data_IF_093881652511
#
_entry.id   IF_093881652511
#
_cell.length_a   1.000
_cell.length_b   1.000
_cell.length_c   1.000
_cell.angle_alpha   90.00
_cell.angle_beta   90.00
_cell.angle_gamma   90.00
#
_symmetry.space_group_name_H-M   'P 1'
#
loop_
_entity.id
_entity.type
_entity.pdbx_description
1 polymer ?
#
# COMPACT_ATOMS: atom_id res chain seq x y z
N UNK A 1 18.05 -54.49 -11.33
CA UNK A 1 18.62 -53.40 -10.57
C UNK A 1 17.15 -53.69 -8.92
N UNK A 2 17.11 -53.68 -7.75
CA UNK A 2 15.80 -53.93 -6.83
C UNK A 2 16.45 -52.10 -6.37
N UNK A 3 15.35 -51.32 -6.59
CA UNK A 3 15.80 -50.21 -5.35
C UNK A 3 15.05 -50.67 -3.75
N UNK A 4 16.84 -50.28 -3.22
CA UNK A 4 16.65 -50.33 -2.04
C UNK A 4 15.83 -49.25 -0.94
N UNK A 5 14.64 -49.11 -1.05
CA UNK A 5 14.01 -48.61 -0.24
C UNK A 5 14.08 -48.33 1.30
N UNK A 6 15.03 -47.19 1.70
CA UNK A 6 15.15 -47.23 2.94
C UNK A 6 14.51 -47.37 4.34
N UNK A 7 14.59 -48.02 5.48
CA UNK A 7 12.98 -48.53 6.20
C UNK A 7 12.92 -47.04 7.09
N UNK A 8 11.62 -46.39 6.59
CA UNK A 8 11.49 -45.36 7.44
C UNK A 8 11.50 -45.09 8.88
N UNK A 9 12.00 -44.33 8.94
CA UNK A 9 12.32 -44.19 11.07
C UNK A 9 10.68 -44.08 11.99
N UNK A 10 10.66 -44.37 13.13
CA UNK A 10 9.69 -44.12 13.73
C UNK A 10 9.32 -42.80 13.82
N UNK A 11 9.80 -41.79 14.00
CA UNK A 11 9.60 -40.19 13.54
C UNK A 11 8.94 -39.77 12.56
N UNK A 12 9.10 -40.55 11.17
CA UNK A 12 8.71 -40.47 9.94
C UNK A 12 7.57 -41.12 9.65
N UNK A 13 7.32 -42.48 10.78
CA UNK A 13 6.13 -43.11 10.37
C UNK A 13 4.98 -42.53 11.50
N UNK A 14 5.64 -41.62 12.23
CA UNK A 14 4.65 -40.79 13.14
C UNK A 14 3.77 -39.73 12.32
N UNK A 15 4.65 -38.84 12.01
CA UNK A 15 4.11 -38.18 11.18
C UNK A 15 3.40 -38.40 9.68
N UNK A 16 3.82 -39.61 9.03
CA UNK A 16 3.04 -39.90 8.26
C UNK A 16 1.37 -40.30 8.48
N UNK A 17 1.37 -41.14 9.86
CA UNK A 17 0.38 -41.07 10.45
C UNK A 17 -0.54 -40.29 11.03
N UNK A 18 0.22 -39.16 11.41
CA UNK A 18 -0.40 -37.45 11.30
C UNK A 18 -1.04 -37.07 10.67
N UNK A 19 -0.03 -36.98 9.46
CA UNK A 19 -0.66 -36.32 8.08
C UNK A 19 -1.64 -37.60 7.61
N UNK A 20 -1.62 -38.73 7.31
CA UNK A 20 -3.25 -39.46 6.54
C UNK A 20 -4.26 -38.87 7.47
N UNK A 21 -3.88 -39.22 8.78
CA UNK A 21 -5.34 -38.77 10.07
C UNK A 21 -5.98 -37.43 9.57
N UNK A 22 -4.79 -36.86 9.45
CA UNK A 22 -5.39 -34.92 9.28
C UNK A 22 -6.19 -34.94 8.08
N UNK A 23 -5.48 -35.48 6.26
CA UNK A 23 -5.84 -35.87 5.31
C UNK A 23 -7.55 -36.51 5.49
N UNK A 24 -7.44 -37.64 5.97
CA UNK A 24 -8.86 -38.65 6.08
C UNK A 24 -10.00 -37.45 6.94
N UNK A 25 -9.49 -36.36 8.06
CA UNK A 25 -10.92 -35.94 8.58
C UNK A 25 -10.82 -34.23 7.26
N UNK A 26 -10.44 -34.15 6.29
CA UNK A 26 -10.54 -33.24 5.50
C UNK A 26 -10.49 -33.51 4.17
N UNK A 27 -11.45 -34.30 3.74
CA UNK A 27 -11.74 -34.88 2.12
C UNK A 27 -10.29 -35.16 1.57
N UNK A 28 -9.76 -35.63 2.07
CA UNK A 28 -8.60 -36.29 1.50
C UNK A 28 -7.20 -34.92 1.06
N UNK A 29 -7.27 -33.75 1.77
CA UNK A 29 -6.45 -32.50 1.76
C UNK A 29 -5.99 -31.95 3.06
N UNK A 30 -4.90 -32.20 2.78
CA UNK A 30 -4.32 -31.46 4.18
C UNK A 30 -4.12 -29.74 4.41
N UNK A 31 -5.39 -29.55 5.63
CA UNK A 31 -6.05 -29.17 6.03
C UNK A 31 -5.18 -27.58 5.70
N UNK A 32 -5.67 -26.45 5.55
CA UNK A 32 -4.59 -25.11 5.06
C UNK A 32 -5.24 -24.03 6.61
N UNK A 33 -4.20 -23.26 6.71
CA UNK A 33 -4.49 -22.15 7.66
C UNK A 33 -4.87 -21.15 5.97
N UNK A 34 -5.03 -20.02 7.22
CA UNK A 34 -5.46 -18.50 6.13
C UNK A 34 -3.99 -17.95 5.33
N UNK A 35 -2.97 -18.46 6.40
CA UNK A 35 -2.12 -17.85 5.25
C UNK A 35 -1.09 -18.80 4.44
N UNK A 36 -1.73 -20.11 4.45
CA UNK A 36 -1.46 -20.93 3.36
C UNK A 36 -1.97 -20.79 1.99
N UNK A 37 -3.30 -20.54 2.19
CA UNK A 37 -4.70 -20.15 0.78
C UNK A 37 -3.74 -18.50 0.18
N UNK A 38 -3.27 -17.39 1.09
CA UNK A 38 -2.72 -16.25 0.93
C UNK A 38 -1.57 -16.13 0.07
N UNK A 39 -0.88 -17.39 0.84
CA UNK A 39 0.66 -17.34 0.22
C UNK A 39 0.38 -18.16 -1.31
N UNK A 40 -0.34 -18.80 -1.48
CA UNK A 40 -0.89 -19.82 -3.06
C UNK A 40 -1.58 -18.64 -4.19
N UNK A 41 -2.23 -18.22 -3.08
CA UNK A 41 -3.04 -16.85 -4.54
C UNK A 41 -1.97 -16.08 -5.04
N UNK A 42 -2.41 -16.61 -6.69
CA UNK A 42 -1.25 -15.61 -7.81
C UNK A 42 -2.72 -14.55 -8.31
N UNK A 43 -3.75 -14.51 -8.22
CA UNK A 43 -5.11 -14.29 -9.17
C UNK A 43 -4.70 -12.72 -9.07
N UNK A 44 -4.25 -11.81 -7.32
CA UNK A 44 -4.27 -10.84 -7.40
C UNK A 44 -2.50 -10.62 -7.14
N UNK A 45 -1.78 -10.27 -8.21
CA UNK A 45 -0.26 -10.38 -8.33
C UNK A 45 0.29 -9.39 -7.71
N UNK A 46 0.83 -9.35 -6.93
CA UNK A 46 1.91 -8.57 -5.57
C UNK A 46 3.46 -8.67 -5.75
N UNK A 47 4.33 -7.44 -5.44
CA UNK A 47 5.65 -8.35 -4.82
C UNK A 47 5.22 -8.80 -4.19
N UNK A 48 6.71 -10.01 -4.17
CA UNK A 48 6.77 -11.04 -3.81
C UNK A 48 7.03 -10.68 -2.16
N UNK A 49 8.27 -9.41 -2.11
CA UNK A 49 8.86 -8.77 -0.99
C UNK A 49 7.24 -8.14 0.33
N UNK A 50 6.65 -7.24 -0.87
CA UNK A 50 5.55 -7.05 -0.18
C UNK A 50 4.41 -7.66 0.38
N UNK A 51 3.91 -9.16 -0.31
CA UNK A 51 3.29 -10.18 -0.09
C UNK A 51 4.09 -10.83 1.34
N UNK A 52 5.28 -11.17 1.46
CA UNK A 52 5.94 -11.40 2.50
C UNK A 52 5.72 -10.79 3.97
N UNK A 53 5.87 -9.36 3.51
CA UNK A 53 5.93 -8.15 4.47
C UNK A 53 4.53 -8.14 5.22
N UNK A 54 2.85 -8.00 4.43
CA UNK A 54 1.59 -8.46 4.49
C UNK A 54 1.57 -9.60 5.42
N UNK A 55 1.86 -10.75 4.80
CA UNK A 55 1.69 -11.57 5.29
C UNK A 55 2.33 -12.25 7.20
N UNK A 56 3.64 -11.40 7.53
CA UNK A 56 4.15 -11.22 8.58
C UNK A 56 3.34 -10.12 9.49
N UNK A 57 2.67 -9.51 9.06
CA UNK A 57 1.97 -8.14 9.41
C UNK A 57 0.87 -8.37 10.01
N UNK A 58 0.03 -9.84 9.18
CA UNK A 58 -0.84 -9.54 9.22
C UNK A 58 -0.92 -11.08 10.78
N UNK A 59 -0.01 -11.53 10.90
CA UNK A 59 0.55 -12.56 11.98
C UNK A 59 0.74 -11.81 13.51
N UNK A 60 0.21 -10.24 13.38
CA UNK A 60 0.86 -9.53 14.63
C UNK A 60 -0.34 -10.02 15.51
N UNK A 61 0.42 -10.82 16.79
CA UNK A 61 -1.05 -11.21 17.90
C UNK A 61 -1.32 -9.79 18.35
N UNK A 62 -0.43 -8.58 18.35
CA UNK A 62 -0.90 -7.79 19.34
C UNK A 62 -2.13 -7.24 18.27
N UNK A 63 -2.26 -7.58 16.95
CA UNK A 63 -3.46 -7.12 16.21
C UNK A 63 -5.00 -7.71 17.19
N UNK A 64 -4.82 -8.68 17.52
CA UNK A 64 -6.60 -9.13 18.64
C UNK A 64 -6.53 -8.01 19.76
N UNK A 65 -5.60 -7.99 20.38
CA UNK A 65 -6.00 -6.86 21.11
C UNK A 65 -5.61 -5.66 21.62
N UNK A 66 -4.67 -4.96 20.71
CA UNK A 66 -4.21 -3.40 21.10
C UNK A 66 -4.71 -2.88 19.69
N UNK A 67 -4.72 -3.28 18.15
CA UNK A 67 -5.65 -2.52 17.61
C UNK A 67 -6.99 -1.96 17.94
N UNK A 68 -7.90 -3.13 18.63
CA UNK A 68 -9.29 -2.70 18.57
C UNK A 68 -8.98 -1.69 19.59
N UNK A 69 -8.75 -1.79 20.77
CA UNK A 69 -8.36 -0.71 21.97
C UNK A 69 -8.02 0.47 21.44
N UNK A 70 -6.62 0.41 20.44
CA UNK A 70 -6.15 2.03 20.04
C UNK A 70 -7.13 2.07 19.03
N UNK A 71 -8.12 1.59 18.17
CA UNK A 71 -8.78 2.05 17.26
C UNK A 71 -10.09 2.70 17.67
N UNK A 72 -10.89 2.25 19.08
CA UNK A 72 -11.86 3.12 19.65
C UNK A 72 -11.53 4.21 20.28
N UNK A 73 -10.13 4.28 20.78
CA UNK A 73 -10.04 5.65 21.50
C UNK A 73 -9.48 6.71 20.33
N UNK A 74 -8.36 6.08 19.13
CA UNK A 74 -8.01 7.07 18.19
C UNK A 74 -9.29 7.44 17.45
N UNK A 75 -10.42 6.63 17.32
CA UNK A 75 -11.57 6.77 16.46
C UNK A 75 -12.18 8.20 17.15
N UNK A 76 -12.37 7.53 18.09
CA UNK A 76 -13.11 8.81 19.22
C UNK A 76 -12.08 10.17 18.88
N UNK A 77 -10.77 10.14 19.67
CA UNK A 77 -9.94 11.12 19.43
C UNK A 77 -10.51 11.61 18.08
N UNK A 78 -10.16 11.37 16.82
CA UNK A 78 -9.88 11.72 15.55
C UNK A 78 -11.58 12.68 15.30
N UNK A 79 -12.69 11.66 15.41
CA UNK A 79 -13.50 12.72 15.27
C UNK A 79 -14.14 13.60 15.85
N UNK A 80 -13.79 13.46 17.49
CA UNK A 80 -13.33 14.74 17.96
C UNK A 80 -12.53 16.03 17.35
N UNK A 81 -11.60 15.66 17.39
CA UNK A 81 -10.39 16.61 16.80
C UNK A 81 -10.89 17.08 15.38
N UNK A 82 -11.05 16.45 14.43
CA UNK A 82 -12.20 16.66 13.57
C UNK A 82 -13.05 17.48 13.46
N UNK A 83 -14.15 17.46 14.07
CA UNK A 83 -15.21 18.42 14.41
C UNK A 83 -14.63 19.67 15.13
N UNK A 84 -14.01 19.64 15.99
CA UNK A 84 -13.44 21.18 16.31
C UNK A 84 -12.65 21.75 15.66
N UNK A 85 -11.36 20.92 14.83
CA UNK A 85 -10.90 21.52 13.74
C UNK A 85 -11.50 22.31 12.32
N UNK A 86 -13.25 21.82 11.91
CA UNK A 86 -13.64 22.18 11.05
C UNK A 86 -14.77 23.51 11.84
N UNK A 87 -15.09 23.57 12.74
CA UNK A 87 -15.45 24.70 13.56
C UNK A 87 -14.63 26.08 14.43
N UNK A 88 -13.50 25.60 14.37
CA UNK A 88 -12.38 26.74 14.63
C UNK A 88 -12.46 27.54 13.53
N UNK A 89 -12.32 28.93 13.81
CA UNK A 89 -12.45 29.89 12.95
C UNK A 89 -10.92 30.52 12.46
N UNK A 90 -9.97 30.16 13.58
CA UNK A 90 -8.53 30.03 13.40
C UNK A 90 -7.82 28.82 13.10
N UNK A 91 -7.24 28.81 12.07
CA UNK A 91 -6.64 27.46 11.41
C UNK A 91 -5.14 27.72 11.78
N UNK A 92 -4.54 26.15 12.03
CA UNK A 92 -3.39 25.92 12.65
C UNK A 92 -2.59 24.51 11.49
N UNK A 93 -1.38 24.77 11.81
CA UNK A 93 -0.64 23.36 11.19
C UNK A 93 1.09 23.47 11.51
N UNK A 94 1.43 22.12 11.67
CA UNK A 94 2.55 22.16 11.80
C UNK A 94 2.93 20.91 10.89
N UNK A 95 3.39 21.01 10.01
CA UNK A 95 3.94 19.91 9.15
C UNK A 95 5.17 19.48 9.28
N UNK A 96 6.28 20.26 9.73
CA UNK A 96 7.20 19.94 10.36
C UNK A 96 7.09 18.68 11.80
N UNK A 97 6.61 19.32 12.55
CA UNK A 97 6.43 18.64 14.04
C UNK A 97 6.01 17.33 13.61
N UNK A 98 4.58 16.95 12.86
CA UNK A 98 3.70 16.02 11.75
C UNK A 98 4.70 15.28 11.46
N UNK A 99 5.80 15.29 10.66
CA UNK A 99 6.63 14.74 10.15
C UNK A 99 7.31 14.03 10.81
N UNK A 100 7.97 14.66 11.79
CA UNK A 100 9.02 14.50 12.81
C UNK A 100 8.22 13.47 13.76
N UNK A 101 6.94 13.74 13.91
CA UNK A 101 6.63 13.06 14.79
C UNK A 101 6.01 11.33 14.57
N UNK A 102 5.43 11.29 13.27
CA UNK A 102 5.22 9.99 12.42
C UNK A 102 6.85 9.42 12.01
N UNK A 103 7.94 10.26 11.99
CA UNK A 103 9.45 9.19 11.41
C UNK A 103 10.10 8.60 12.69
N UNK A 104 9.58 9.50 13.76
CA UNK A 104 9.95 9.15 15.25
C UNK A 104 8.95 7.66 15.63
N UNK A 105 7.68 7.66 15.68
CA UNK A 105 7.16 6.47 15.65
C UNK A 105 7.42 5.31 14.65
N UNK A 106 7.71 5.49 13.41
CA UNK A 106 7.85 5.19 13.00
C UNK A 106 9.26 3.87 13.21
N UNK A 107 10.25 4.79 13.38
CA UNK A 107 11.55 4.55 13.75
C UNK A 107 11.58 3.75 15.32
N UNK A 108 10.64 3.35 15.96
CA UNK A 108 10.70 3.68 17.30
C UNK A 108 9.28 2.47 17.44
N UNK A 109 8.35 2.29 16.67
CA UNK A 109 7.07 1.76 17.26
C UNK A 109 6.45 0.69 16.20
N UNK A 110 6.40 1.42 15.44
CA UNK A 110 6.50 0.67 14.38
C UNK A 110 6.97 -0.67 13.37
N UNK A 111 6.55 -1.97 13.62
CA UNK A 111 6.98 -3.11 12.85
C UNK A 111 8.45 -2.28 11.38
N UNK A 112 9.13 -2.87 12.07
CA UNK A 112 10.36 -3.32 10.70
C UNK A 112 9.56 -3.43 8.94
N UNK A 113 8.72 -4.74 9.04
CA UNK A 113 8.43 -4.95 8.24
C UNK A 113 6.99 -4.02 7.33
N UNK A 114 6.00 -3.72 8.72
CA UNK A 114 5.18 -2.63 7.86
C UNK A 114 5.95 -1.03 7.78
N UNK A 115 6.83 -1.07 8.15
CA UNK A 115 7.81 0.43 7.78
C UNK A 115 8.22 -0.43 5.94
N UNK A 116 8.74 -0.99 5.72
CA UNK A 116 9.03 -1.58 4.28
C UNK A 116 7.66 -0.93 3.49
N UNK A 117 6.65 -1.38 4.02
CA UNK A 117 5.12 -1.41 3.26
C UNK A 117 5.22 0.07 3.46
N UNK A 118 5.68 0.88 3.93
CA UNK A 118 4.82 2.28 4.08
C UNK A 118 5.90 3.30 3.22
N UNK A 119 7.31 2.46 2.92
CA UNK A 119 8.03 3.18 2.27
C UNK A 119 7.93 2.74 0.75
N UNK A 120 8.00 1.54 0.34
CA UNK A 120 7.29 1.40 -1.20
C UNK A 120 6.10 1.68 -1.55
N UNK A 121 5.22 1.77 -0.69
CA UNK A 121 3.97 2.31 -0.79
C UNK A 121 3.96 4.07 -2.04
N UNK A 122 4.77 4.74 -1.23
CA UNK A 122 5.08 6.14 -1.83
C UNK A 122 6.40 6.16 -3.04
N UNK A 123 6.66 5.20 -3.50
CA UNK A 123 7.59 4.70 -4.97
C UNK A 123 6.76 4.33 -5.97
N UNK A 124 5.67 3.14 -5.37
CA UNK A 124 4.70 2.46 -6.17
C UNK A 124 3.68 4.05 -6.60
N UNK A 125 3.20 4.62 -5.79
CA UNK A 125 2.39 5.36 -6.35
C UNK A 125 3.21 6.82 -7.32
N UNK A 126 4.39 6.96 -7.03
CA UNK A 126 4.94 7.87 -7.71
C UNK A 126 4.81 7.10 -9.33
N UNK A 127 5.36 5.86 -9.27
CA UNK A 127 5.73 5.06 -11.03
C UNK A 127 4.20 5.02 -11.55
N UNK A 128 3.01 4.78 -10.15
CA UNK A 128 1.52 4.44 -11.13
C UNK A 128 1.53 6.51 -11.90
N UNK A 129 1.61 7.35 -10.98
CA UNK A 129 1.36 8.27 -11.27
C UNK A 129 2.15 9.33 -12.71
N UNK A 130 3.52 8.69 -12.23
CA UNK A 130 4.43 9.26 -13.60
C UNK A 130 4.18 8.25 -14.66
N UNK A 131 4.02 6.51 -14.62
CA UNK A 131 2.84 6.08 -15.78
C UNK A 131 1.91 6.62 -16.58
N UNK A 132 0.89 7.05 -15.89
CA UNK A 132 -0.31 8.26 -16.91
C UNK A 132 0.84 9.51 -17.24
N UNK A 133 1.53 10.46 -16.51
CA UNK A 133 2.02 11.31 -17.30
C UNK A 133 2.59 10.98 -18.11
N UNK A 134 3.77 10.08 -18.68
CA UNK A 134 4.61 9.38 -19.38
C UNK A 134 3.90 9.05 -20.20
N UNK A 135 2.61 8.64 -20.69
CA UNK A 135 1.78 8.01 -21.60
C UNK A 135 0.28 9.31 -21.83
N UNK A 136 0.28 10.23 -21.10
CA UNK A 136 -0.92 11.13 -21.15
C UNK A 136 -1.20 12.09 -22.34
N UNK A 137 0.38 11.95 -23.25
CA UNK A 137 0.06 12.76 -24.66
C UNK A 137 0.60 14.04 -24.40
N UNK A 138 0.86 14.54 -23.38
CA UNK A 138 0.94 15.99 -22.45
C UNK A 138 2.55 16.39 -22.14
N UNK A 139 3.53 17.09 -22.25
CA UNK A 139 4.89 17.03 -22.13
C UNK A 139 5.09 18.25 -20.82
N UNK A 140 3.95 18.84 -20.98
CA UNK A 140 3.67 20.29 -19.72
C UNK A 140 3.67 19.83 -18.17
N UNK A 141 3.22 18.32 -18.03
CA UNK A 141 2.72 17.65 -16.61
C UNK A 141 3.97 17.82 -16.31
N UNK A 142 4.82 17.95 -14.97
CA UNK A 142 5.96 17.35 -14.38
C UNK A 142 6.27 15.82 -13.44
N UNK A 143 6.99 15.47 -13.23
CA UNK A 143 7.04 13.87 -12.78
C UNK A 143 6.52 14.35 -11.57
N UNK A 144 6.20 12.69 -10.45
CA UNK A 144 5.85 12.64 -9.19
C UNK A 144 7.24 12.13 -8.89
N UNK A 145 8.54 12.83 -8.07
CA UNK A 145 9.25 12.70 -7.72
C UNK A 145 10.03 11.92 -6.10
N UNK A 146 8.91 11.41 -5.54
CA UNK A 146 8.62 10.87 -4.33
C UNK A 146 9.36 9.25 -4.47
N UNK A 147 10.43 9.18 -4.02
CA UNK A 147 10.97 7.77 -3.96
C UNK A 147 11.77 7.67 -2.40
N UNK A 148 11.36 7.74 -1.52
CA UNK A 148 11.83 7.42 -0.24
C UNK A 148 12.32 6.10 -0.31
N UNK A 149 13.83 6.11 0.42
CA UNK A 149 14.29 4.86 0.52
C UNK A 149 14.57 4.18 2.03
N UNK A 150 14.27 5.14 2.94
CA UNK A 150 13.64 4.83 4.23
C UNK A 150 13.84 5.86 5.05
N UNK A 151 13.39 5.69 6.63
CA UNK A 151 12.41 6.48 7.31
C UNK A 151 12.68 8.10 7.13
N UNK A 152 14.22 8.26 7.17
CA UNK A 152 15.00 9.63 7.16
C UNK A 152 14.54 10.55 6.08
N UNK A 153 14.55 9.85 4.88
CA UNK A 153 13.87 10.28 3.44
C UNK A 153 12.42 11.07 3.75
N UNK A 154 11.58 10.71 4.38
CA UNK A 154 10.27 11.05 4.69
C UNK A 154 10.19 12.60 5.42
N UNK A 155 11.25 12.80 6.04
CA UNK A 155 11.65 14.36 6.77
C UNK A 155 11.14 15.62 5.75
N UNK A 156 11.52 14.98 4.63
CA UNK A 156 11.85 16.14 3.12
C UNK A 156 10.87 15.37 2.31
N UNK A 157 10.43 14.07 1.89
CA UNK A 157 9.50 14.05 1.29
C UNK A 157 8.61 13.69 1.65
N UNK A 158 7.88 14.54 2.56
CA UNK A 158 6.60 14.99 3.31
C UNK A 158 5.41 14.07 2.96
N UNK A 159 4.72 13.21 4.18
CA UNK A 159 3.14 12.50 3.98
C UNK A 159 2.24 13.56 2.81
N UNK A 160 1.93 14.92 3.62
CA UNK A 160 1.61 16.00 2.76
C UNK A 160 1.67 16.10 1.39
N UNK A 161 2.38 15.88 1.08
CA UNK A 161 3.07 16.35 -0.38
C UNK A 161 2.86 15.23 -1.57
N UNK A 162 3.16 14.02 -0.94
CA UNK A 162 2.46 12.95 -1.28
C UNK A 162 1.15 12.62 -1.82
N UNK A 163 -0.03 13.10 -0.57
CA UNK A 163 -1.15 12.90 -0.39
C UNK A 163 -1.85 14.47 -1.66
N UNK A 164 -1.03 15.57 -1.92
CA UNK A 164 -1.13 16.18 -2.91
C UNK A 164 -0.64 16.08 -3.96
N UNK A 165 0.38 15.10 -4.23
CA UNK A 165 1.18 14.85 -5.33
C UNK A 165 -0.12 13.98 -6.37
N UNK A 166 -1.14 13.21 -5.69
CA UNK A 166 -2.72 12.54 -6.62
C UNK A 166 -3.12 14.02 -7.07
N UNK A 167 -3.49 14.48 -6.23
CA UNK A 167 -4.27 15.96 -6.54
C UNK A 167 -3.56 16.86 -7.71
N UNK A 168 -2.68 17.07 -7.55
CA UNK A 168 -1.45 17.93 -8.56
C UNK A 168 -1.73 17.05 -10.11
N UNK A 169 -1.12 16.03 -10.40
CA UNK A 169 -1.56 15.17 -11.71
C UNK A 169 -2.67 14.97 -12.04
N UNK A 170 -4.10 15.27 -11.28
CA UNK A 170 -4.62 15.02 -11.51
C UNK A 170 -5.97 16.42 -12.35
N UNK A 171 -4.77 17.70 -11.43
CA UNK A 171 -4.98 18.41 -11.69
C UNK A 171 -4.78 19.23 -13.31
N UNK A 172 -3.74 19.10 -13.22
CA UNK A 172 -1.98 19.43 -14.13
C UNK A 172 -2.91 17.93 -15.76
N UNK A 173 -3.10 17.31 -15.26
CA UNK A 173 -3.47 16.60 -17.08
C UNK A 173 -4.60 17.18 -17.79
N UNK A 174 -5.50 17.94 -16.27
CA UNK A 174 -6.98 17.88 -16.76
C UNK A 174 -7.80 17.47 -18.42
N UNK A 175 -7.26 17.42 -18.91
CA UNK A 175 -7.52 16.57 -20.30
C UNK A 175 -6.27 16.06 -21.44
N UNK A 176 -5.82 14.46 -21.00
CA UNK A 176 -5.04 13.94 -21.59
C UNK A 176 -5.88 13.42 -22.69
N UNK A 177 -3.85 13.38 -23.61
CA UNK A 177 -4.54 13.73 -25.50
C UNK A 177 -4.99 11.74 -26.04
N UNK A 178 -5.90 11.41 -26.16
CA UNK A 178 -6.16 10.03 -26.02
C UNK A 178 -6.14 9.26 -27.29
N UNK A 179 -5.80 10.49 -28.43
CA UNK A 179 -5.36 9.93 -29.54
C UNK A 179 -5.44 8.57 -30.12
N UNK A 180 -4.26 8.17 -29.09
CA UNK A 180 -2.85 7.31 -29.62
C UNK A 180 -3.47 6.05 -28.25
N UNK A 181 -4.93 6.26 -27.83
CA UNK A 181 -5.08 5.32 -26.50
C UNK A 181 -6.03 3.82 -27.25
N UNK A 182 -5.73 2.90 -27.22
CA UNK A 182 -4.49 2.55 -26.24
C UNK A 182 -3.30 2.12 -27.02
N UNK A 183 -2.52 2.43 -26.56
CA UNK A 183 -1.25 2.74 -26.99
C UNK A 183 -0.52 1.03 -26.88
N UNK A 184 0.51 0.59 -27.74
CA UNK A 184 0.60 -0.84 -28.30
C UNK A 184 1.98 -1.09 -27.20
N UNK A 185 1.77 -2.30 -26.62
CA UNK A 185 2.77 -2.38 -25.35
C UNK A 185 4.41 -2.19 -25.52
N UNK A 186 5.11 -2.14 -27.00
CA UNK A 186 6.12 -1.73 -27.04
C UNK A 186 6.34 -0.32 -27.64
N UNK A 187 5.46 0.89 -27.53
CA UNK A 187 5.33 1.95 -27.52
C UNK A 187 5.10 2.40 -26.27
N UNK A 188 4.57 1.87 -25.02
CA UNK A 188 4.40 2.57 -23.99
C UNK A 188 5.86 3.66 -23.23
N UNK A 189 5.50 4.62 -22.86
CA UNK A 189 7.21 5.42 -22.33
C UNK A 189 6.68 4.91 -20.69
N UNK A 190 8.14 4.61 -19.92
CA UNK A 190 8.47 4.04 -18.84
C UNK A 190 9.83 5.33 -18.32
N UNK A 191 9.40 6.57 -18.79
CA UNK A 191 10.46 7.03 -18.83
C UNK A 191 11.02 7.56 -17.54
N UNK A 192 9.71 7.76 -16.70
CA UNK A 192 9.85 8.12 -15.11
C UNK A 192 9.70 7.11 -14.38
N UNK A 193 9.44 5.62 -14.42
CA UNK A 193 9.25 4.31 -13.96
C UNK A 193 10.68 4.55 -13.33
N UNK A 194 10.61 3.96 -12.12
CA UNK A 194 11.69 3.68 -11.12
C UNK A 194 11.85 2.45 -10.20
N UNK A 195 12.53 2.04 -10.63
CA UNK A 195 12.89 0.44 -9.74
C UNK A 195 12.18 0.71 -8.31
N UNK A 196 11.18 0.11 -7.46
CA UNK A 196 10.91 0.25 -5.47
C UNK A 196 12.39 -0.42 -5.45
N UNK A 197 13.19 -0.03 -4.92
CA UNK A 197 14.63 -0.10 -3.96
C UNK A 197 14.55 0.63 -2.47
N UNK A 198 13.74 0.02 -1.29
CA UNK A 198 14.20 0.26 0.25
C UNK A 198 14.83 -0.36 0.65
N UNK A 199 15.76 0.68 1.36
CA UNK A 199 16.81 0.73 2.34
C UNK A 199 17.36 0.64 3.73
N UNK A 200 15.53 0.08 4.03
CA UNK A 200 15.75 -0.19 5.20
C UNK A 200 15.62 -1.64 6.10
N UNK A 201 16.41 -1.78 7.33
CA UNK A 201 17.07 -3.16 7.62
C UNK A 201 15.88 -3.47 8.73
N UNK A 202 15.64 -4.79 8.21
CA UNK A 202 14.02 -5.42 8.31
C UNK A 202 14.98 -5.98 9.92
N UNK A 203 16.24 -6.52 10.02
CA UNK A 203 17.20 -7.20 10.79
C UNK A 203 17.77 -6.81 12.34
N UNK A 204 17.10 -5.09 12.31
CA UNK A 204 17.45 -4.82 13.73
C UNK A 204 16.13 -3.99 14.62
N UNK A 205 15.47 -4.95 14.60
CA UNK A 205 13.82 -5.02 15.30
C UNK A 205 14.39 -4.49 16.56
N UNK A 206 13.85 -3.47 16.95
CA UNK A 206 13.91 -2.92 18.59
C UNK A 206 12.59 -3.67 19.23
N UNK A 207 12.89 -3.61 20.84
CA UNK A 207 11.64 -4.56 21.55
C UNK A 207 10.47 -3.50 21.49
N UNK A 208 9.95 -2.13 21.28
CA UNK A 208 9.38 -1.60 21.58
C UNK A 208 8.69 -1.13 20.25
N UNK A 209 9.37 -1.58 18.90
CA UNK A 209 8.94 -1.98 17.21
C UNK A 209 7.80 -3.21 17.01
N UNK A 210 6.70 -2.79 17.61
CA UNK A 210 5.72 -3.70 17.93
C UNK A 210 4.39 -3.40 17.33
N UNK A 211 4.04 -2.68 16.73
CA UNK A 211 2.69 -1.94 16.12
C UNK A 211 2.85 -2.82 14.46
N UNK A 212 1.61 -3.45 14.35
CA UNK A 212 1.61 -3.81 12.97
C UNK A 212 1.13 -2.18 12.27
N UNK A 213 1.08 -2.79 10.62
CA UNK A 213 0.95 -1.74 9.89
C UNK A 213 -1.04 -1.03 10.01
N UNK A 214 -1.67 -1.67 10.36
CA UNK A 214 -2.76 -0.88 10.48
C UNK A 214 -2.71 -0.54 12.15
N UNK A 215 -2.43 -0.73 13.03
CA UNK A 215 -2.40 0.13 14.29
C UNK A 215 -1.37 1.12 14.06
N UNK A 216 -0.42 1.40 13.92
CA UNK A 216 0.23 2.52 13.36
C UNK A 216 -0.59 3.25 12.63
N UNK A 217 -1.11 2.94 11.48
CA UNK A 217 -1.98 4.19 11.12
C UNK A 217 -3.08 4.46 11.29
N UNK A 218 -3.79 3.87 12.49
CA UNK A 218 -4.62 4.43 13.25
C UNK A 218 -4.48 5.95 13.94
N UNK A 219 -2.90 5.45 14.72
CA UNK A 219 -2.18 6.46 15.05
C UNK A 219 -1.75 7.91 14.01
N UNK A 220 -1.20 7.50 13.04
CA UNK A 220 -0.85 8.83 12.16
C UNK A 220 -2.11 9.44 11.90
N UNK A 221 -3.06 8.72 11.28
CA UNK A 221 -4.29 9.90 10.91
C UNK A 221 -4.83 10.26 11.62
N UNK A 222 -4.73 10.53 12.88
CA UNK A 222 -5.55 11.16 14.22
C UNK A 222 -4.20 11.95 14.36
N UNK A 223 -3.18 11.91 14.40
CA UNK A 223 -1.61 13.08 14.31
C UNK A 223 -2.07 13.43 13.10
N UNK A 224 -2.57 13.22 11.91
CA UNK A 224 -2.51 13.96 10.65
C UNK A 224 -4.06 15.16 11.04
N UNK A 225 -4.89 14.72 11.62
CA UNK A 225 -6.25 15.45 12.13
C UNK A 225 -5.92 16.82 12.80
N UNK A 226 -4.60 16.20 13.50
CA UNK A 226 -4.34 17.28 14.89
C UNK A 226 -2.79 18.61 14.26
N UNK A 227 -2.91 18.14 13.02
CA UNK A 227 -1.51 18.82 12.79
C UNK A 227 -1.62 19.76 11.43
N UNK A 228 -2.81 19.31 10.61
CA UNK A 228 -2.94 19.61 9.35
C UNK A 228 -4.32 20.70 9.59
N UNK A 229 -4.45 22.02 8.90
CA UNK A 229 -5.74 22.20 8.71
C UNK A 229 -6.86 21.39 7.83
N UNK A 230 -7.89 21.97 8.54
CA UNK A 230 -9.07 20.86 8.08
C UNK A 230 -9.17 21.15 6.22
N UNK A 231 -8.63 21.69 5.27
CA UNK A 231 -8.73 21.71 4.10
C UNK A 231 -7.41 20.84 3.95
N UNK A 232 -6.25 20.86 4.15
CA UNK A 232 -5.14 20.38 4.21
C UNK A 232 -5.57 18.27 4.32
N UNK A 233 -6.24 18.86 5.46
CA UNK A 233 -6.99 17.44 5.87
C UNK A 233 -8.06 16.64 5.15
N UNK A 234 -8.95 17.49 4.66
CA UNK A 234 -9.82 17.05 3.46
C UNK A 234 -9.25 16.55 2.66
N UNK A 235 -8.25 17.75 1.89
CA UNK A 235 -7.76 17.08 1.03
C UNK A 235 -6.49 15.83 0.86
N UNK A 236 -6.12 15.37 1.57
CA UNK A 236 -5.83 13.91 2.14
C UNK A 236 -6.85 13.13 2.17
N UNK A 237 -7.78 13.12 2.85
CA UNK A 237 -8.56 12.14 2.59
C UNK A 237 -9.44 11.63 1.47
N UNK A 238 -9.52 12.59 0.69
CA UNK A 238 -10.06 12.50 -0.26
C UNK A 238 -9.71 12.51 -1.70
N UNK A 239 -8.23 12.50 -1.45
CA UNK A 239 -7.08 12.54 -2.85
C UNK A 239 -7.60 11.01 -3.29
N UNK A 240 -7.53 9.81 -1.89
CA UNK A 240 -7.38 8.54 -2.28
C UNK A 240 -8.83 7.99 -3.63
N UNK A 241 -10.09 8.96 -3.17
CA UNK A 241 -11.25 8.70 -4.66
C UNK A 241 -10.54 8.75 -5.80
N UNK A 242 -9.17 9.00 -6.09
CA UNK A 242 -9.13 9.40 -7.70
C UNK A 242 -8.14 7.83 -7.87
N UNK A 243 -7.97 7.05 -6.78
CA UNK A 243 -7.78 5.49 -7.34
C UNK A 243 -8.25 5.39 -8.77
N UNK A 244 -9.60 5.29 -8.49
CA UNK A 244 -10.33 5.10 -9.84
C UNK A 244 -10.32 5.73 -11.03
N UNK A 245 -9.59 6.82 -10.76
CA UNK A 245 -9.63 7.71 -12.10
C UNK A 245 -8.29 7.54 -12.50
N UNK A 246 -7.46 7.14 -11.48
CA UNK A 246 -6.14 6.62 -12.30
C UNK A 246 -6.24 5.43 -12.83
N UNK A 247 -6.98 4.05 -12.31
CA UNK A 247 -7.08 2.87 -12.56
C UNK A 247 -8.03 3.23 -13.75
N UNK A 248 -8.70 3.97 -14.43
CA UNK A 248 -9.65 4.43 -15.63
C UNK A 248 -8.40 4.76 -16.61
N UNK A 249 -7.43 5.90 -15.81
CA UNK A 249 -6.62 6.21 -17.25
C UNK A 249 -5.46 4.95 -17.47
N UNK A 250 -5.27 4.49 -16.36
CA UNK A 250 -4.41 2.96 -16.88
C UNK A 250 -5.13 1.94 -17.96
N UNK A 251 -6.37 1.53 -17.66
CA UNK A 251 -7.28 0.83 -18.73
C UNK A 251 -7.31 1.17 -20.21
N UNK A 252 -7.53 2.95 -20.20
CA UNK A 252 -7.36 3.17 -21.03
C UNK A 252 -6.21 3.20 -22.30
N UNK A 253 -5.05 3.75 -21.57
CA UNK A 253 -3.35 3.54 -21.87
C UNK A 253 -3.19 2.19 -22.29
N UNK A 254 -3.19 1.24 -21.94
CA UNK A 254 -3.09 -0.07 -22.31
C UNK A 254 -4.02 -0.89 -22.62
N UNK A 255 -5.24 -0.54 -22.86
CA UNK A 255 -6.40 -1.39 -23.58
C UNK A 255 -6.75 -2.40 -22.42
N UNK A 256 -6.60 -2.38 -21.01
CA UNK A 256 -7.72 -3.07 -19.94
C UNK A 256 -8.94 -2.81 -19.66
N UNK A 257 -9.06 -3.58 -18.67
CA UNK A 257 -10.47 -3.53 -18.23
C UNK A 257 -10.39 -4.04 -16.53
N UNK A 258 -9.74 -3.84 -15.93
CA UNK A 258 -9.73 -4.73 -14.52
C UNK A 258 -8.81 -3.29 -13.89
N UNK A 259 -7.84 -2.55 -13.97
CA UNK A 259 -7.26 -1.27 -13.07
C UNK A 259 -8.74 -1.06 -12.39
N UNK A 260 -9.19 -0.48 -13.00
CA UNK A 260 -10.45 0.52 -11.99
C UNK A 260 -11.23 -0.79 -11.47
N UNK A 261 -11.30 -1.81 -11.62
CA UNK A 261 -11.92 -2.72 -10.60
C UNK A 261 -11.04 -2.93 -9.89
N UNK A 262 -9.73 -2.82 -9.66
CA UNK A 262 -8.89 -2.95 -8.23
C UNK A 262 -9.32 -2.03 -7.64
N UNK A 263 -9.92 -0.90 -7.41
CA UNK A 263 -10.00 0.23 -6.51
C UNK A 263 -11.12 0.34 -5.62
N UNK A 264 -10.97 0.72 -4.46
CA UNK A 264 -12.13 0.56 -3.72
C UNK A 264 -12.60 2.22 -3.85
N UNK A 265 -11.94 2.89 -3.40
CA UNK A 265 -12.03 4.76 -3.36
C UNK A 265 -12.46 5.17 -4.73
N UNK A 266 -13.42 4.94 -4.73
CA UNK A 266 -14.19 5.72 -6.16
C UNK A 266 -15.43 6.80 -6.11
N UNK A 267 -14.77 7.42 -7.20
CA UNK A 267 -16.52 8.57 -7.39
C UNK A 267 -15.63 9.64 -6.52
N UNK A 268 -14.50 10.58 -7.44
CA UNK A 268 -13.79 11.37 -6.35
C UNK A 268 -15.17 12.80 -6.31
N UNK A 269 -16.16 12.98 -6.95
CA UNK A 269 -17.25 13.58 -7.12
C UNK A 269 -18.06 13.39 -4.98
N UNK A 270 -17.86 12.40 -4.53
CA UNK A 270 -18.48 12.19 -3.59
C UNK A 270 -17.32 12.65 -2.52
N UNK A 271 -17.28 13.68 -1.61
CA UNK A 271 -16.70 14.07 -0.55
C UNK A 271 -16.68 13.32 1.26
N UNK A 272 -16.04 12.97 1.29
CA UNK A 272 -15.76 11.91 2.24
C UNK A 272 -15.39 12.22 3.43
N UNK A 273 -15.81 12.01 5.01
CA UNK A 273 -14.59 12.39 5.94
C UNK A 273 -13.87 11.09 6.62
N UNK A 274 -13.48 11.51 8.28
CA UNK A 274 -12.53 10.18 8.49
C UNK A 274 -13.18 8.94 8.98
N UNK A 275 -14.57 8.63 8.83
CA UNK A 275 -15.06 7.29 9.14
C UNK A 275 -14.75 6.24 7.63
N UNK A 276 -14.05 4.95 8.52
CA UNK A 276 -14.03 4.12 7.71
C UNK A 276 -12.49 4.09 7.32
N UNK A 277 -11.58 5.30 7.32
CA UNK A 277 -10.12 5.87 6.94
C UNK A 277 -9.16 4.59 7.05
N UNK A 278 -9.08 3.99 8.17
CA UNK A 278 -7.87 3.23 8.27
C UNK A 278 -8.34 2.19 7.03
N UNK A 279 -9.48 1.38 6.63
CA UNK A 279 -9.84 0.62 5.87
C UNK A 279 -9.88 1.16 4.40
N UNK A 280 -10.05 2.42 3.98
CA UNK A 280 -9.86 2.97 2.85
C UNK A 280 -8.18 3.00 2.33
N UNK A 281 -7.51 3.46 3.58
CA UNK A 281 -6.02 3.69 3.37
C UNK A 281 -5.37 2.34 3.11
N UNK A 282 -6.08 1.36 3.68
CA UNK A 282 -5.39 -0.35 3.51
C UNK A 282 -5.96 -0.54 2.12
N UNK A 283 -7.09 -0.18 1.28
CA UNK A 283 -7.26 -0.21 0.36
C UNK A 283 -6.63 0.30 -0.57
N UNK A 284 -6.48 1.60 -0.79
CA UNK A 284 -5.67 2.65 -1.36
C UNK A 284 -4.16 2.12 -1.05
N UNK A 285 -3.53 1.56 -0.66
CA UNK A 285 -2.32 1.05 -0.36
C UNK A 285 -2.28 -0.36 -1.22
N UNK A 286 -3.12 -1.32 -1.51
CA UNK A 286 -3.20 -2.49 -2.18
C UNK A 286 -3.57 -2.08 -3.62
N UNK A 287 -4.17 -1.03 -3.95
CA UNK A 287 -5.07 -0.49 -5.86
C UNK A 287 -3.23 -0.20 -5.67
N UNK A 288 -2.44 0.56 -5.36
CA UNK A 288 -1.25 0.57 -5.73
C UNK A 288 -0.37 -0.47 -5.93
N UNK A 289 0.10 -1.15 -5.07
CA UNK A 289 0.89 -2.31 -4.87
C UNK A 289 0.09 -2.91 -6.09
N UNK A 290 -0.83 -3.77 -6.88
CA UNK A 290 -1.59 -4.35 -7.06
C UNK A 290 -1.28 -4.20 -8.69
N UNK A 291 -1.66 -3.01 -9.05
CA UNK A 291 -1.59 -2.04 -10.31
C UNK A 291 0.32 -1.87 -10.44
N UNK A 292 0.85 -1.92 -9.42
CA UNK A 292 2.29 -1.68 -9.78
C UNK A 292 2.94 -2.90 -9.74
N UNK A 293 2.60 -4.27 -9.50
CA UNK A 293 2.94 -5.29 -10.12
C UNK A 293 2.46 -5.69 -10.61
N UNK A 294 1.27 -5.26 -11.89
CA UNK A 294 0.43 -5.77 -13.16
C UNK A 294 1.39 -4.97 -13.86
N UNK A 295 1.50 -3.56 -13.89
CA UNK A 295 2.50 -2.71 -15.21
C UNK A 295 3.67 -3.10 -14.37
N UNK A 296 4.81 -3.47 -14.20
CA UNK A 296 6.34 -4.43 -13.78
C UNK A 296 6.25 -5.41 -14.55
N UNK A 297 5.01 -6.19 -14.33
CA UNK A 297 4.93 -7.97 -15.02
C UNK A 297 5.28 -6.97 -16.72
N UNK A 298 4.33 -6.37 -16.64
CA UNK A 298 4.06 -5.89 -18.26
C UNK A 298 5.44 -5.42 -19.21
N UNK A 299 5.70 -4.17 -18.00
CA UNK A 299 7.39 -3.51 -18.34
C UNK A 299 8.61 -4.61 -18.47
N UNK A 300 8.51 -5.64 -17.59
CA UNK A 300 9.46 -6.27 -17.64
C UNK A 300 9.26 -7.89 -18.95
N UNK A 301 8.26 -7.85 -19.21
CA UNK A 301 7.68 -8.91 -20.23
C UNK A 301 8.55 -8.52 -21.47
N UNK A 302 8.85 -6.85 -21.87
CA UNK A 302 9.24 -6.50 -23.17
C UNK A 302 10.74 -6.75 -22.78
N UNK A 303 11.57 -6.86 -21.68
CA UNK A 303 12.67 -7.26 -21.86
C UNK A 303 13.23 -5.83 -21.21
N UNK A 304 12.76 -4.65 -20.72
CA UNK A 304 13.18 -3.44 -20.12
C UNK A 304 13.91 -4.39 -18.70
N UNK A 305 14.57 -3.89 -18.62
CA UNK A 305 15.71 -4.23 -17.02
C UNK A 305 15.70 -2.81 -16.14
N UNK A 306 15.30 -2.79 -14.84
CA UNK A 306 15.95 -2.44 -13.67
C UNK A 306 17.03 -1.63 -13.70
#
# INVERSE_FOLDING_TARGET
MMSSEQPMTRKQRRAARKQAKAMAGNHGRMPASLSDALTGDGSLPLDDVAKEYWLKDLQNPLRIIILPTLRILLTITLHITYYIKRLMPIQFKAHGFLQWQICFFMKYFVRPEANVLILRHFQAESNLLNFVIDNSGKDDVEPVLIYPKMIRDLMVQTFVHHDQGVLMTMRDLEEPDRTNWPIEAGELSWKNWNPVRVDYGIHKKKFTQFLDFETAHELFKTSFCFWLTAKEYEAAINSFQFDHSVGLLIDEIVGATHFADIAYNRFPMILVGPTGLSYRFLMHGFFVEHVHAHLEKMRASLGLEN
#
